data_IF_383859688350
#
_entry.id   IF_383859688350
#
_cell.length_a   1.000
_cell.length_b   1.000
_cell.length_c   1.000
_cell.angle_alpha   90.00
_cell.angle_beta   90.00
_cell.angle_gamma   90.00
#
_symmetry.space_group_name_H-M   'P 1'
#
loop_
_entity.id
_entity.type
_entity.pdbx_description
1 polymer ?
#
# COMPACT_ATOMS: atom_id res chain seq x y z
N UNK A 1 -18.31 7.75 -19.11
CA UNK A 1 -18.00 7.13 -17.91
C UNK A 1 -19.22 6.90 -16.92
N UNK A 2 -19.59 5.67 -16.70
CA UNK A 2 -20.61 4.81 -16.37
C UNK A 2 -20.81 5.61 -14.49
N UNK A 3 -21.65 5.68 -14.17
CA UNK A 3 -22.07 5.93 -12.47
C UNK A 3 -21.14 5.17 -11.80
N UNK A 4 -20.99 3.75 -11.78
CA UNK A 4 -20.48 2.74 -11.11
C UNK A 4 -18.64 2.87 -10.97
N UNK A 5 -18.27 3.42 -12.33
CA UNK A 5 -16.70 3.89 -12.44
C UNK A 5 -16.46 5.19 -11.95
N UNK A 6 -17.50 5.88 -12.02
CA UNK A 6 -17.04 7.27 -11.05
C UNK A 6 -17.31 6.90 -9.57
N UNK A 7 -17.81 6.49 -9.08
CA UNK A 7 -17.59 6.29 -7.57
C UNK A 7 -16.45 4.89 -7.20
N UNK A 8 -15.95 4.01 -8.65
CA UNK A 8 -14.68 3.34 -7.76
C UNK A 8 -13.46 4.50 -7.85
N UNK A 9 -13.59 5.33 -9.04
CA UNK A 9 -12.42 6.32 -8.94
C UNK A 9 -12.37 6.98 -8.01
N UNK A 10 -13.50 7.67 -7.37
CA UNK A 10 -13.50 8.41 -6.12
C UNK A 10 -13.30 7.66 -4.87
N UNK A 11 -14.20 6.44 -4.47
CA UNK A 11 -13.66 5.50 -3.49
C UNK A 11 -11.72 5.03 -3.94
N UNK A 12 -11.31 5.18 -4.92
CA UNK A 12 -9.72 5.04 -4.76
C UNK A 12 -9.01 6.62 -4.68
N UNK A 13 -9.18 7.48 -5.31
CA UNK A 13 -8.89 8.72 -4.56
C UNK A 13 -8.83 8.58 -2.96
N UNK A 14 -9.90 8.86 -2.42
CA UNK A 14 -10.16 9.40 -0.93
C UNK A 14 -9.62 8.02 -0.23
N UNK A 15 -9.30 6.92 -0.78
CA UNK A 15 -8.65 5.60 0.03
C UNK A 15 -7.41 5.89 0.01
N UNK A 16 -6.72 5.71 -1.07
CA UNK A 16 -5.35 6.04 -1.57
C UNK A 16 -4.49 7.55 -0.43
N UNK A 17 -5.43 8.89 -0.82
CA UNK A 17 -5.04 9.63 0.03
C UNK A 17 -5.25 9.81 1.49
N UNK A 18 -5.74 8.60 2.53
CA UNK A 18 -6.21 8.64 3.21
C UNK A 18 -4.02 8.27 4.14
N UNK A 19 -3.73 7.21 2.96
CA UNK A 19 -2.67 6.84 3.21
C UNK A 19 -1.29 7.20 2.74
N UNK A 20 -1.24 7.85 1.74
CA UNK A 20 -0.07 8.56 0.83
C UNK A 20 -0.48 10.06 0.96
N UNK A 21 0.68 10.38 0.38
CA UNK A 21 1.14 11.91 0.45
C UNK A 21 2.58 12.31 -0.67
N UNK A 22 2.57 13.39 -1.33
CA UNK A 22 3.53 13.76 -1.88
C UNK A 22 4.60 14.54 -1.17
N UNK A 23 5.66 14.37 -1.31
CA UNK A 23 6.75 15.08 -0.66
C UNK A 23 7.65 15.89 -1.95
N UNK A 24 6.82 17.01 -2.20
CA UNK A 24 7.32 17.87 -2.83
C UNK A 24 9.44 18.17 -3.02
N UNK A 25 9.30 18.82 -2.04
CA UNK A 25 11.23 18.80 -1.43
C UNK A 25 12.05 17.75 -1.98
N UNK A 26 11.95 16.54 -2.10
CA UNK A 26 12.37 15.49 -2.02
C UNK A 26 12.07 14.46 -3.34
N UNK A 27 10.70 15.06 -4.02
CA UNK A 27 10.08 14.25 -5.03
C UNK A 27 9.74 13.21 -4.60
N UNK A 28 9.43 12.57 -3.51
CA UNK A 28 9.10 11.46 -3.36
C UNK A 28 7.71 11.33 -3.05
N UNK A 29 6.97 10.02 -3.30
CA UNK A 29 5.77 9.40 -2.98
C UNK A 29 5.53 8.47 -1.58
N UNK A 30 5.17 8.89 -0.65
CA UNK A 30 5.42 8.40 0.63
C UNK A 30 4.13 8.30 0.92
N UNK A 31 4.51 7.12 2.52
CA UNK A 31 3.20 6.89 3.25
C UNK A 31 3.11 7.99 4.58
N UNK A 32 2.05 8.01 5.12
CA UNK A 32 1.35 8.94 5.96
C UNK A 32 2.28 8.43 7.05
N UNK A 33 2.75 8.88 7.88
CA UNK A 33 3.02 7.75 8.86
C UNK A 33 1.83 7.89 9.97
N UNK A 34 1.44 6.71 10.72
CA UNK A 34 0.45 5.97 11.15
C UNK A 34 1.32 5.83 12.78
N UNK A 35 -0.09 6.65 13.91
CA UNK A 35 0.40 6.28 15.14
C UNK A 35 -0.56 5.53 15.93
N UNK A 36 -0.24 4.82 16.94
CA UNK A 36 -0.85 4.44 17.76
C UNK A 36 -1.36 2.98 17.23
N UNK A 37 -2.92 2.83 17.87
CA UNK A 37 -3.80 1.54 16.87
C UNK A 37 -3.67 1.52 15.89
N UNK A 38 -3.26 2.51 14.72
CA UNK A 38 -3.65 2.74 13.20
C UNK A 38 -2.01 1.73 13.06
N UNK A 39 -1.09 2.45 13.68
CA UNK A 39 0.45 1.59 13.14
C UNK A 39 0.23 0.26 13.60
N UNK A 40 -0.65 -0.69 14.61
CA UNK A 40 -0.80 -1.84 14.65
C UNK A 40 -1.39 -2.89 14.07
N UNK A 41 -2.57 -2.06 13.83
CA UNK A 41 -3.85 -2.36 12.63
C UNK A 41 -2.85 -2.48 11.18
N UNK A 42 -2.12 -1.39 10.81
CA UNK A 42 -1.32 -2.20 9.59
C UNK A 42 -0.22 -3.01 9.47
N UNK A 43 0.62 -3.23 10.93
CA UNK A 43 1.79 -4.30 10.80
C UNK A 43 0.85 -5.69 10.32
N UNK A 44 -0.10 -5.86 11.32
CA UNK A 44 -1.25 -6.68 10.88
C UNK A 44 -2.19 -6.73 9.78
N UNK A 45 -2.64 -5.79 9.37
CA UNK A 45 -3.32 -5.15 8.35
C UNK A 45 -2.75 -4.44 7.55
N UNK A 46 -2.09 -4.63 6.90
CA UNK A 46 -1.35 -3.69 5.77
C UNK A 46 -2.17 -3.29 4.57
N UNK A 47 -3.14 -2.12 4.46
CA UNK A 47 -3.65 -1.59 3.66
C UNK A 47 -2.72 -1.39 2.73
N UNK A 48 -3.30 -2.45 1.12
CA UNK A 48 -2.47 -1.91 0.02
C UNK A 48 -3.65 -1.57 -0.82
N UNK A 49 -2.98 -1.14 -1.93
CA UNK A 49 -3.81 -0.01 -2.75
C UNK A 49 -3.22 -0.75 -4.66
N UNK A 50 -4.12 -1.00 -5.24
CA UNK A 50 -3.57 -1.37 -6.70
C UNK A 50 -2.90 -0.25 -7.04
N UNK A 51 -1.73 -0.67 -7.90
CA UNK A 51 -0.80 0.29 -8.62
C UNK A 51 -2.31 1.00 -9.51
N UNK A 52 -3.41 0.62 -10.03
CA UNK A 52 -4.21 1.67 -10.59
C UNK A 52 -5.35 2.29 -9.79
N UNK A 53 -5.62 1.92 -8.50
CA UNK A 53 -5.78 2.97 -7.76
C UNK A 53 -4.65 4.42 -7.53
N UNK A 54 -3.45 3.68 -7.30
CA UNK A 54 -2.39 4.47 -7.28
C UNK A 54 -2.39 5.59 -7.88
N UNK A 55 -2.54 4.94 -9.40
CA UNK A 55 -2.25 5.95 -10.71
C UNK A 55 -3.51 7.22 -10.59
N UNK A 56 -4.67 6.27 -9.99
CA UNK A 56 -6.14 7.15 -10.27
C UNK A 56 -6.04 8.55 -9.62
N UNK A 57 -5.22 8.28 -8.23
CA UNK A 57 -5.08 9.37 -7.19
C UNK A 57 -4.02 10.22 -7.65
N UNK A 58 -2.92 9.77 -7.65
CA UNK A 58 -1.80 10.41 -8.44
C UNK A 58 -2.47 11.73 -10.13
N UNK A 59 -3.27 11.04 -10.74
CA UNK A 59 -3.89 11.85 -11.98
C UNK A 59 -5.08 12.51 -10.95
N UNK A 60 -5.34 12.64 -9.94
CA UNK A 60 -6.54 13.56 -9.77
C UNK A 60 -5.70 14.35 -8.91
N UNK A 61 -4.67 14.21 -8.07
CA UNK A 61 -3.58 15.08 -7.58
C UNK A 61 -3.30 15.64 -8.09
N UNK A 62 -2.54 15.41 -9.69
CA UNK A 62 -2.25 16.29 -10.81
C UNK A 62 -3.38 17.00 -11.28
N UNK A 63 -4.33 16.73 -11.47
CA UNK A 63 -5.69 17.52 -11.87
C UNK A 63 -6.20 18.71 -11.06
N UNK A 64 -5.89 18.84 -9.59
CA UNK A 64 -6.00 19.13 -8.72
C UNK A 64 -4.73 20.46 -8.34
N UNK A 65 -3.49 19.99 -8.83
CA UNK A 65 -2.47 21.05 -8.98
C UNK A 65 -2.45 21.73 -10.56
N UNK A 66 -2.57 21.34 -11.45
CA UNK A 66 -2.97 21.16 -12.77
C UNK A 66 -3.33 22.67 -13.19
N UNK A 67 -3.83 23.41 -12.08
CA UNK A 67 -4.16 24.82 -12.00
C UNK A 67 -2.18 26.09 -11.86
N UNK A 68 -1.42 24.74 -11.78
CA UNK A 68 -0.13 25.35 -12.03
C UNK A 68 0.69 24.11 -12.29
N UNK A 69 1.58 24.68 -13.75
CA UNK A 69 2.32 23.49 -14.71
C UNK A 69 3.51 22.39 -13.92
N UNK A 70 2.87 21.27 -13.51
CA UNK A 70 3.66 20.16 -13.16
C UNK A 70 3.52 19.37 -13.92
N UNK A 71 4.78 18.50 -14.22
CA UNK A 71 5.16 17.45 -14.99
C UNK A 71 4.28 16.50 -14.51
N UNK A 72 4.02 15.56 -15.74
CA UNK A 72 3.34 13.99 -15.26
C UNK A 72 4.15 13.34 -14.53
N UNK A 73 3.59 13.04 -13.16
CA UNK A 73 4.11 11.79 -11.91
C UNK A 73 4.12 10.68 -13.00
N UNK A 74 3.32 9.85 -13.34
CA UNK A 74 2.81 8.84 -13.62
C UNK A 74 2.31 8.51 -15.30
N UNK A 75 2.93 7.97 -15.87
CA UNK A 75 2.26 7.58 -18.01
C UNK A 75 1.72 6.28 -18.01
N UNK A 76 0.59 5.53 -18.74
CA UNK A 76 -0.55 5.00 -18.30
C UNK A 76 -0.29 4.79 -20.05
N UNK A 77 1.28 4.52 -20.95
CA UNK A 77 0.77 4.34 -21.94
C UNK A 77 0.47 3.12 -22.60
N UNK A 78 0.05 2.76 -23.84
CA UNK A 78 0.08 1.31 -24.30
C UNK A 78 0.42 0.24 -25.40
N UNK A 79 1.43 1.07 -25.83
CA UNK A 79 2.60 0.14 -26.68
C UNK A 79 3.22 -0.90 -25.36
N UNK A 80 3.22 -2.06 -25.87
CA UNK A 80 3.81 -3.52 -25.55
C UNK A 80 5.27 -3.13 -26.17
N UNK A 81 5.97 -3.53 -24.43
CA UNK A 81 7.65 -3.94 -25.20
C UNK A 81 7.70 -5.13 -24.51
N UNK A 82 8.77 -6.09 -25.12
CA UNK A 82 9.24 -7.40 -24.93
C UNK A 82 9.72 -7.49 -23.26
N UNK A 83 8.63 -8.15 -22.75
CA UNK A 83 9.03 -8.56 -21.04
C UNK A 83 8.33 -7.46 -20.67
N UNK A 84 7.83 -6.34 -20.61
CA UNK A 84 7.09 -5.02 -20.29
C UNK A 84 5.77 -4.68 -21.02
N UNK A 85 4.62 -5.79 -20.35
CA UNK A 85 3.26 -5.27 -21.54
C UNK A 85 2.95 -4.19 -21.37
N UNK A 86 3.58 -3.13 -20.43
CA UNK A 86 3.15 -2.08 -19.88
C UNK A 86 1.88 -2.18 -18.95
N UNK A 87 2.40 -1.08 -18.12
CA UNK A 87 1.43 -0.37 -16.90
C UNK A 87 2.71 0.04 -15.94
N UNK A 88 1.90 1.52 -15.90
CA UNK A 88 2.07 2.35 -15.02
C UNK A 88 3.93 3.01 -14.92
N UNK A 89 4.38 3.83 -15.18
CA UNK A 89 5.90 4.25 -15.09
C UNK A 89 5.92 5.78 -14.42
N UNK A 90 6.61 5.94 -13.29
CA UNK A 90 6.74 7.00 -12.77
C UNK A 90 8.05 8.23 -13.72
N UNK A 91 7.12 9.35 -13.52
CA UNK A 91 7.97 10.20 -14.29
C UNK A 91 8.53 11.63 -13.50
N UNK A 92 8.86 13.06 -14.67
CA UNK A 92 9.33 13.44 -13.80
C UNK A 92 10.52 13.71 -12.58
N UNK A 93 11.13 12.66 -12.47
CA UNK A 93 11.90 12.70 -10.96
C UNK A 93 11.46 12.74 -9.92
N UNK A 94 10.05 11.35 -9.87
CA UNK A 94 9.55 11.10 -8.89
C UNK A 94 10.04 9.58 -8.56
N UNK A 95 10.10 9.50 -6.86
CA UNK A 95 10.28 8.25 -6.61
C UNK A 95 9.49 7.59 -5.37
N UNK A 96 9.63 5.97 -5.40
CA UNK A 96 9.03 5.51 -4.10
C UNK A 96 9.97 4.54 -3.60
N UNK A 97 10.23 5.31 -1.77
CA UNK A 97 11.34 5.01 -1.25
C UNK A 97 10.76 3.20 -0.81
N UNK A 98 12.07 2.26 -0.99
CA UNK A 98 11.28 0.94 -1.18
C UNK A 98 10.76 0.06 0.18
N UNK A 99 10.52 0.49 0.95
CA UNK A 99 9.91 0.48 2.29
C UNK A 99 8.29 0.86 2.02
N UNK A 100 8.17 1.63 1.02
CA UNK A 100 6.57 2.27 1.04
C UNK A 100 5.94 1.18 -0.98
N UNK A 101 7.23 0.64 -1.03
CA UNK A 101 6.25 -0.10 -2.57
C UNK A 101 5.62 -1.61 -1.62
N UNK A 102 5.81 -2.09 -0.54
CA UNK A 102 5.15 -3.39 -0.19
C UNK A 102 3.99 -3.02 0.32
N UNK A 103 3.18 -1.44 0.39
CA UNK A 103 2.11 -1.45 -0.05
C UNK A 103 1.32 -1.62 -1.02
N UNK A 104 1.84 -1.43 -2.27
CA UNK A 104 1.49 -1.27 -3.22
C UNK A 104 1.23 -2.99 -3.74
N UNK A 105 0.21 -2.93 -4.88
CA UNK A 105 0.43 -4.77 -5.18
C UNK A 105 -0.49 -4.51 -6.72
N UNK A 106 -0.79 -5.41 -7.43
CA UNK A 106 -1.34 -5.54 -8.85
C UNK A 106 -0.48 -4.79 -9.68
N UNK A 107 0.28 -4.70 -9.77
CA UNK A 107 1.41 -3.94 -11.04
C UNK A 107 1.11 -4.92 -12.65
N UNK A 108 2.60 -3.89 -13.01
CA UNK A 108 3.56 -3.58 -12.76
C UNK A 108 3.57 -2.51 -12.65
N UNK A 109 4.12 -1.73 -11.87
CA UNK A 109 5.02 -0.38 -11.81
C UNK A 109 6.72 -0.45 -12.02
N UNK A 110 6.82 0.79 -13.17
CA UNK A 110 8.18 0.69 -13.60
C UNK A 110 8.60 2.26 -12.68
N UNK A 111 10.26 2.24 -12.75
CA UNK A 111 10.78 3.15 -12.51
C UNK A 111 11.00 4.23 -14.14
N UNK A 112 11.17 5.46 -13.69
CA UNK A 112 11.71 6.56 -14.88
C UNK A 112 12.41 5.90 -15.75
N UNK A 113 12.23 5.94 -16.94
CA UNK A 113 13.05 5.75 -17.96
C UNK A 113 13.07 3.64 -18.33
N UNK A 114 12.29 3.17 -17.73
CA UNK A 114 12.25 1.70 -17.28
C UNK A 114 13.16 0.98 -17.02
N UNK A 115 14.07 1.42 -16.36
CA UNK A 115 15.41 0.53 -15.74
C UNK A 115 15.22 -0.48 -14.60
N UNK A 116 13.84 -0.02 -13.70
CA UNK A 116 13.25 -1.14 -12.85
C UNK A 116 12.06 -1.51 -12.37
N UNK A 117 11.77 -2.66 -12.49
CA UNK A 117 10.38 -2.81 -11.81
C UNK A 117 10.06 -2.53 -10.09
N UNK A 118 9.62 -1.68 -10.48
CA UNK A 118 8.98 -1.56 -8.69
C UNK A 118 8.18 -2.13 -8.11
N UNK A 119 6.95 -2.17 -8.89
CA UNK A 119 5.99 -3.47 -8.56
C UNK A 119 6.02 -4.82 -9.40
N UNK A 120 5.98 -6.11 -9.76
CA UNK A 120 5.84 -6.61 -10.72
C UNK A 120 4.08 -6.92 -10.42
N UNK A 121 4.15 -7.43 -11.78
CA UNK A 121 2.60 -8.00 -12.05
C UNK A 121 2.43 -9.13 -11.43
N UNK A 122 1.66 -9.11 -10.21
CA UNK A 122 0.70 -9.75 -9.52
C UNK A 122 -0.19 -10.55 -10.35
N UNK A 123 0.01 -12.25 -10.45
CA UNK A 123 -0.72 -13.18 -11.23
C UNK A 123 -1.48 -13.54 -9.53
N UNK A 124 -2.70 -14.17 -9.75
CA UNK A 124 -3.98 -14.61 -8.97
C UNK A 124 -3.49 -15.87 -8.32
N UNK A 125 -2.53 -16.39 -8.20
CA UNK A 125 -1.82 -17.42 -7.33
C UNK A 125 -0.77 -16.43 -6.05
N UNK A 126 -0.38 -15.24 -6.52
CA UNK A 126 0.57 -14.20 -5.59
C UNK A 126 -0.38 -13.62 -4.80
N UNK A 127 -1.24 -13.22 -5.40
CA UNK A 127 -2.23 -12.68 -4.78
C UNK A 127 -2.44 -13.25 -3.24
N UNK A 128 -3.15 -14.81 -3.57
CA UNK A 128 -3.54 -15.60 -2.66
C UNK A 128 -2.56 -16.04 -1.39
N UNK A 129 -1.06 -16.12 -2.16
CA UNK A 129 0.18 -16.69 -0.85
C UNK A 129 -0.12 -15.15 -0.20
N UNK A 130 -0.04 -13.89 -0.60
CA UNK A 130 0.12 -12.03 0.27
C UNK A 130 -1.01 -12.70 1.25
N UNK A 131 -2.51 -13.34 1.22
CA UNK A 131 -3.33 -13.54 2.19
C UNK A 131 -3.08 -14.39 2.73
N UNK A 132 -2.40 -15.45 2.00
CA UNK A 132 -2.14 -16.42 3.25
C UNK A 132 -0.73 -16.19 3.85
N UNK A 133 0.10 -15.38 3.61
CA UNK A 133 0.89 -14.75 4.33
C UNK A 133 0.66 -14.57 5.60
N UNK A 134 -0.30 -12.96 5.41
CA UNK A 134 -0.75 -12.36 6.22
C UNK A 134 -1.83 -13.34 7.30
N UNK A 135 -2.34 -13.90 6.96
CA UNK A 135 -2.93 -15.11 7.56
C UNK A 135 -2.10 -16.11 8.91
N UNK A 136 -0.98 -16.77 8.52
CA UNK A 136 -0.48 -16.89 8.99
C UNK A 136 0.19 -15.90 9.98
N UNK A 137 0.51 -15.27 9.46
CA UNK A 137 1.43 -14.52 10.55
C UNK A 137 0.19 -14.20 12.06
N UNK A 138 -1.09 -14.00 11.90
CA UNK A 138 -2.02 -14.08 12.86
C UNK A 138 -2.14 -14.73 13.44
N UNK A 139 -2.59 -16.14 12.98
CA UNK A 139 -2.43 -17.81 13.96
C UNK A 139 -1.12 -17.50 15.16
N UNK A 140 -0.07 -18.00 13.87
CA UNK A 140 1.27 -17.70 14.93
C UNK A 140 1.43 -16.32 16.01
N UNK A 141 0.91 -15.31 16.04
CA UNK A 141 0.75 -14.49 17.07
C UNK A 141 -0.40 -14.72 17.79
N UNK A 142 -1.08 -15.01 17.46
CA UNK A 142 -2.34 -15.70 18.08
C UNK A 142 -2.25 -16.98 19.32
N UNK A 143 -1.63 -18.09 18.64
CA UNK A 143 -0.84 -19.16 19.81
C UNK A 143 0.26 -18.37 20.38
N UNK A 144 1.19 -17.46 20.09
CA UNK A 144 2.04 -16.94 21.13
C UNK A 144 1.56 -16.20 22.22
N UNK A 145 0.75 -15.23 21.64
CA UNK A 145 -0.46 -14.49 23.08
C UNK A 145 -0.82 -15.79 24.04
N UNK A 146 -1.79 -16.79 23.49
CA UNK A 146 -2.38 -17.69 24.33
C UNK A 146 -1.74 -18.73 24.86
N UNK A 147 -0.54 -18.84 24.56
CA UNK A 147 0.96 -19.69 25.33
C UNK A 147 1.68 -19.03 26.66
N UNK A 148 1.47 -17.52 26.37
CA UNK A 148 2.40 -16.67 27.04
C UNK A 148 0.55 -16.55 28.28
N UNK A 149 -0.41 -16.16 27.86
CA UNK A 149 -1.30 -15.97 28.91
C UNK A 149 -1.33 -17.38 29.56
N UNK A 150 -1.50 -18.95 29.13
CA UNK A 150 -1.46 -20.30 29.86
C UNK A 150 -0.21 -20.16 30.78
N UNK A 151 0.62 -19.57 30.07
CA UNK A 151 2.17 -19.87 30.61
C UNK A 151 2.58 -18.73 32.05
N UNK A 152 1.75 -18.11 31.82
CA UNK A 152 1.81 -16.90 32.96
C UNK A 152 0.66 -16.74 33.72
N UNK A 153 -0.06 -17.28 33.60
CA UNK A 153 -1.79 -17.79 34.36
C UNK A 153 -1.94 -17.79 35.92
N UNK A 154 -1.09 -18.47 36.50
CA UNK A 154 -0.65 -18.86 37.86
C UNK A 154 -0.11 -17.55 38.44
N UNK A 155 0.55 -16.63 37.90
CA UNK A 155 1.46 -15.30 38.78
C UNK A 155 0.00 -14.07 38.31
N UNK A 156 -1.23 -14.20 37.07
CA UNK A 156 -1.68 -13.11 36.80
C UNK A 156 -2.67 -13.45 37.89
N UNK A 157 -3.47 -14.96 37.88
CA UNK A 157 -4.39 -15.13 39.18
C UNK A 157 -4.40 -14.95 40.37
N UNK A 158 -2.63 -14.74 40.96
CA UNK A 158 -2.31 -14.65 42.06
C UNK A 158 -2.50 -12.64 42.33
N UNK A 159 -1.80 -12.65 41.67
CA UNK A 159 -2.05 -10.43 41.52
C UNK A 159 -3.81 -10.29 41.66
N UNK A 160 -4.37 -10.59 40.90
CA UNK A 160 -5.61 -10.45 40.60
C UNK A 160 -6.58 -11.00 41.83
N UNK A 161 -6.37 -11.79 42.40
CA UNK A 161 -6.89 -12.06 43.79
C UNK A 161 -6.12 -11.25 45.10
N UNK A 162 -5.13 -10.54 45.04
CA UNK A 162 -4.57 -9.52 45.76
C UNK A 162 -5.46 -8.11 45.75
N UNK A 163 -6.16 -7.90 44.68
CA UNK A 163 -6.95 -6.76 44.26
C UNK A 163 -7.84 -6.76 44.27
N UNK A 164 -8.96 -7.68 44.69
CA UNK A 164 -9.98 -7.66 44.89
C UNK A 164 -10.38 -9.05 46.46
#
# INVERSE_FOLDING_TARGET
MTPDMIRKRDEAVASVGKYWYLDFETKEIRRKPQNGVAALNQFFWKKRHTVWQFYVWLRHRQAEEDAMPFPDQIDSDNIPLKGYPKKYELKGGWTIPRNDLAYLTHGPLASEGRHEVLVPETNRWQSFLLVAKQAGILIGAGVTAIGACVRWWSELSIVFAKLF
#
